data_IF_203740785617
#
_entry.id   IF_203740785617
#
_cell.length_a   1.000
_cell.length_b   1.000
_cell.length_c   1.000
_cell.angle_alpha   90.00
_cell.angle_beta   90.00
_cell.angle_gamma   90.00
#
_symmetry.space_group_name_H-M   'P 1'
#
loop_
_entity.id
_entity.type
_entity.pdbx_description
1 polymer ?
#
# COMPACT_ATOMS: atom_id res chain seq x y z
N UNK A 1 -0.81 -17.34 2.91
CA UNK A 1 -0.69 -16.89 1.36
C UNK A 1 0.36 -15.62 0.99
N UNK A 2 0.86 -16.17 -0.45
CA UNK A 2 1.91 -15.47 -0.83
C UNK A 2 1.72 -14.36 -1.29
N UNK A 3 1.38 -12.97 -0.47
CA UNK A 3 0.68 -11.84 -1.16
C UNK A 3 2.13 -11.00 -1.82
N UNK A 4 2.97 -11.41 -1.95
CA UNK A 4 4.07 -11.14 -2.78
C UNK A 4 5.34 -11.93 -2.88
N UNK A 5 5.82 -12.43 -3.52
CA UNK A 5 6.89 -13.60 -3.92
C UNK A 5 8.06 -13.08 -3.73
N UNK A 6 8.41 -11.61 -3.99
CA UNK A 6 9.68 -10.91 -3.79
C UNK A 6 9.97 -10.22 -2.65
N UNK A 7 11.01 -9.94 -2.29
CA UNK A 7 11.47 -9.12 -1.49
C UNK A 7 11.12 -7.72 -1.31
N UNK A 8 10.86 -7.02 -1.16
CA UNK A 8 10.19 -5.17 -1.32
C UNK A 8 9.85 -4.68 -0.31
N UNK A 9 10.37 -3.01 -0.01
CA UNK A 9 10.11 -2.62 0.99
C UNK A 9 8.41 -1.99 0.94
N UNK A 10 8.19 -1.83 -0.05
CA UNK A 10 6.24 -1.66 0.11
C UNK A 10 6.15 -1.84 -1.34
N UNK A 11 4.50 -2.08 -0.85
CA UNK A 11 3.60 -2.84 -1.91
C UNK A 11 2.39 -1.47 -1.97
N UNK A 12 1.79 -1.64 -3.01
CA UNK A 12 0.30 -0.87 -3.34
C UNK A 12 -0.27 -1.70 -4.18
N UNK A 13 -1.83 -2.08 -3.68
CA UNK A 13 -3.14 -3.20 -4.24
C UNK A 13 -4.14 -2.36 -4.48
N UNK A 14 -5.12 -2.76 -4.63
CA UNK A 14 -6.07 -1.97 -5.12
C UNK A 14 -7.12 -2.83 -3.81
N UNK A 15 -8.44 -2.33 -3.42
CA UNK A 15 -9.52 -2.68 -2.28
C UNK A 15 -9.88 -3.33 -3.19
N UNK A 16 -10.71 -3.20 -4.20
CA UNK A 16 -12.41 -3.46 -4.84
C UNK A 16 -13.14 -2.98 -3.83
N UNK A 17 -13.50 -1.93 -3.34
CA UNK A 17 -14.08 -1.49 -1.92
C UNK A 17 -14.40 -2.40 -1.04
N UNK A 18 -12.77 -3.23 -0.82
CA UNK A 18 -12.70 -4.27 0.55
C UNK A 18 -13.29 -5.37 0.08
N UNK A 19 -14.08 -5.76 -0.82
CA UNK A 19 -14.85 -6.83 -1.30
C UNK A 19 -15.49 -7.81 0.14
N UNK A 20 -16.20 -8.60 -0.61
CA UNK A 20 -16.95 -9.63 0.99
C UNK A 20 -15.98 -9.63 2.21
N UNK A 21 -16.58 -9.66 3.34
CA UNK A 21 -15.45 -10.09 4.39
C UNK A 21 -14.10 -9.49 4.68
N UNK A 22 -13.98 -8.07 3.95
CA UNK A 22 -12.47 -7.37 3.54
C UNK A 22 -11.92 -8.36 2.63
N UNK A 23 -12.09 -9.25 1.73
CA UNK A 23 -11.37 -10.28 1.13
C UNK A 23 -10.27 -9.40 0.59
N UNK A 24 -10.66 -8.41 -0.13
CA UNK A 24 -9.59 -7.46 -0.87
C UNK A 24 -8.46 -6.77 0.22
N UNK A 25 -8.59 -6.51 1.29
CA UNK A 25 -7.60 -6.17 2.29
C UNK A 25 -6.49 -6.94 2.80
N UNK A 26 -7.03 -8.24 2.83
CA UNK A 26 -6.37 -9.58 3.37
C UNK A 26 -4.98 -9.85 3.46
N UNK A 27 -4.37 -8.60 2.31
CA UNK A 27 -2.80 -8.91 1.95
C UNK A 27 -1.80 -8.02 2.75
N UNK A 28 -2.88 -6.85 3.65
CA UNK A 28 -1.80 -5.83 4.47
C UNK A 28 -1.65 -6.99 5.86
N UNK A 29 -2.45 -7.83 6.78
CA UNK A 29 -2.10 -8.39 7.72
C UNK A 29 -0.46 -8.89 6.99
N UNK A 30 -0.81 -10.18 5.74
CA UNK A 30 0.18 -10.87 5.52
C UNK A 30 1.70 -10.28 5.00
N UNK A 31 1.56 -8.72 4.65
CA UNK A 31 2.95 -8.36 4.18
C UNK A 31 3.26 -7.57 5.76
N UNK A 32 2.23 -6.88 6.24
CA UNK A 32 2.23 -6.49 7.73
C UNK A 32 3.67 -7.50 8.44
N UNK A 33 3.09 -9.17 8.91
CA UNK A 33 4.02 -10.20 9.49
C UNK A 33 5.16 -10.43 8.69
N UNK A 34 5.43 -9.90 7.54
CA UNK A 34 6.73 -9.86 7.05
C UNK A 34 7.60 -8.43 6.87
N UNK A 35 6.90 -7.62 7.83
CA UNK A 35 7.94 -6.21 7.75
C UNK A 35 7.82 -5.17 6.40
N UNK A 36 6.83 -5.47 5.56
CA UNK A 36 6.76 -4.97 4.74
C UNK A 36 5.61 -3.95 4.51
N UNK A 37 5.70 -2.82 4.04
CA UNK A 37 4.62 -1.48 4.14
C UNK A 37 3.69 -1.75 2.89
N UNK A 38 2.63 -1.73 2.98
CA UNK A 38 1.39 -2.44 2.22
C UNK A 38 0.00 -1.09 2.55
N UNK A 39 -0.31 -0.73 1.62
CA UNK A 39 -1.55 0.27 1.51
C UNK A 39 -2.52 -0.69 0.10
N UNK A 40 -4.03 0.20 0.53
CA UNK A 40 -4.92 -0.37 -0.74
C UNK A 40 -5.06 1.26 -1.22
N UNK A 41 -5.09 1.04 -2.64
CA UNK A 41 -6.00 2.05 -2.83
C UNK A 41 -7.35 2.16 -3.45
N UNK A 42 -8.33 2.96 -3.47
CA UNK A 42 -9.82 3.12 -3.36
C UNK A 42 -10.07 2.93 -4.86
N UNK A 43 -10.91 1.51 -5.07
CA UNK A 43 -11.23 1.36 -6.49
C UNK A 43 -12.11 2.65 -7.08
N UNK A 44 -12.57 3.41 -6.65
CA UNK A 44 -13.14 4.52 -6.42
C UNK A 44 -12.87 5.93 -7.16
N UNK A 45 -11.36 5.84 -7.20
CA UNK A 45 -10.22 6.78 -7.67
C UNK A 45 -9.57 6.59 -8.29
N UNK A 46 -8.75 5.09 -8.95
CA UNK A 46 -8.36 4.54 -9.64
C UNK A 46 -8.93 3.37 -10.65
N UNK A 47 -8.33 3.24 -11.42
CA UNK A 47 -9.21 2.02 -12.37
C UNK A 47 -8.34 0.52 -12.13
N UNK A 48 -8.92 -0.21 -11.61
CA UNK A 48 -8.27 -1.97 -11.24
C UNK A 48 -7.22 -2.31 -12.13
N UNK A 49 -6.39 -2.51 -12.05
CA UNK A 49 -5.55 -3.28 -12.78
C UNK A 49 -4.95 -2.59 -13.65
N UNK A 50 -5.17 -1.60 -13.94
CA UNK A 50 -4.11 -0.52 -14.34
C UNK A 50 -3.11 0.18 -13.19
N UNK A 51 -1.59 -0.06 -12.92
CA UNK A 51 -0.96 0.43 -12.31
C UNK A 51 -0.18 1.75 -12.37
N UNK A 52 -0.25 2.33 -13.40
CA UNK A 52 -0.44 3.96 -13.58
C UNK A 52 -1.70 5.38 -13.80
N UNK A 53 -2.70 4.45 -13.95
CA UNK A 53 -4.33 4.78 -13.18
C UNK A 53 -3.72 5.05 -11.33
N UNK A 54 -3.38 3.98 -10.96
CA UNK A 54 -3.33 3.20 -9.35
C UNK A 54 -2.33 4.37 -8.91
N UNK A 55 -1.29 4.57 -9.61
CA UNK A 55 -0.28 5.65 -9.17
C UNK A 55 -1.21 7.14 -9.10
N UNK A 56 -0.70 7.63 -10.73
CA UNK A 56 -1.36 8.63 -10.75
C UNK A 56 -2.62 9.27 -10.15
N UNK A 57 -3.92 8.66 -10.49
CA UNK A 57 -4.88 8.83 -9.52
C UNK A 57 -5.77 8.42 -8.62
N UNK A 58 -4.90 7.55 -7.90
CA UNK A 58 -5.76 6.70 -6.36
C UNK A 58 -4.96 7.17 -5.47
N UNK A 59 -6.08 7.07 -4.80
CA UNK A 59 -6.14 7.71 -3.17
C UNK A 59 -5.87 6.28 -2.11
N UNK A 60 -5.12 6.60 -1.28
CA UNK A 60 -5.13 5.28 -0.25
C UNK A 60 -6.12 5.25 0.57
N UNK A 61 -6.93 4.26 0.39
CA UNK A 61 -8.29 3.52 1.33
C UNK A 61 -8.12 2.77 2.65
N UNK A 62 -6.69 1.99 2.60
CA UNK A 62 -6.32 1.23 4.03
C UNK A 62 -4.36 1.19 4.14
N UNK A 63 -4.36 1.32 5.17
CA UNK A 63 -2.68 0.47 5.28
C UNK A 63 -2.49 -0.37 6.55
N UNK A 64 -1.13 -1.38 6.19
CA UNK A 64 -0.83 -1.70 7.06
C UNK A 64 -0.28 -0.89 8.58
N UNK A 65 -0.37 -1.52 9.78
CA UNK A 65 0.49 -1.08 10.63
C UNK A 65 2.46 -0.74 10.50
N UNK A 66 2.87 -1.21 9.51
CA UNK A 66 4.00 -0.77 9.04
C UNK A 66 3.87 -0.14 8.28
N UNK A 67 3.07 0.25 7.25
CA UNK A 67 3.15 1.53 6.33
C UNK A 67 2.80 2.68 7.05
N UNK A 68 1.98 3.12 7.99
CA UNK A 68 1.72 3.63 9.31
C UNK A 68 2.64 4.21 10.01
N UNK A 69 3.69 3.36 10.37
CA UNK A 69 5.00 3.28 11.05
C UNK A 69 6.11 4.13 9.84
N UNK A 70 5.94 3.94 8.70
CA UNK A 70 6.76 4.48 7.89
C UNK A 70 6.24 6.18 7.11
N UNK A 71 5.18 7.00 7.73
CA UNK A 71 4.60 7.85 7.70
C UNK A 71 3.46 7.79 6.40
N UNK A 72 3.23 6.64 6.31
CA UNK A 72 1.69 6.27 5.32
C UNK A 72 0.43 6.96 5.95
N UNK A 73 -0.28 7.51 5.52
CA UNK A 73 -1.43 8.23 6.22
C UNK A 73 -2.53 7.55 5.04
N UNK A 74 -4.52 7.47 5.14
CA UNK A 74 -5.26 6.84 4.78
C UNK A 74 -5.52 8.30 3.89
N UNK A 75 -6.08 9.04 2.95
CA UNK A 75 -6.43 9.61 2.01
C UNK A 75 -5.69 10.67 1.48
N UNK A 76 -4.42 10.42 1.74
CA UNK A 76 -3.44 10.68 0.64
C UNK A 76 -3.33 10.01 -0.57
N UNK A 77 -3.01 11.28 -2.05
CA UNK A 77 -2.77 10.20 -2.97
C UNK A 77 -1.32 8.92 -2.80
N UNK A 78 -1.83 8.14 -4.05
CA UNK A 78 -0.89 7.19 -4.03
C UNK A 78 0.78 7.51 -4.14
N UNK A 79 0.63 8.68 -5.41
CA UNK A 79 1.85 9.10 -5.32
C UNK A 79 2.48 9.51 -3.93
N UNK A 80 1.67 10.36 -3.30
CA UNK A 80 2.72 11.07 -1.73
C UNK A 80 2.91 9.92 -0.61
N UNK A 81 1.68 8.79 -0.61
CA UNK A 81 2.30 7.46 -0.25
C UNK A 81 3.75 6.83 -0.92
N UNK A 82 3.84 6.84 -2.33
CA UNK A 82 5.12 6.36 -2.48
C UNK A 82 6.31 7.55 -2.22
N UNK A 83 6.29 8.09 -2.33
CA UNK A 83 7.50 8.97 -1.70
C UNK A 83 7.44 9.38 -0.26
N UNK A 84 6.73 8.70 0.21
CA UNK A 84 6.90 8.76 1.77
C UNK A 84 7.50 7.43 2.12
N UNK A 85 6.99 6.61 1.53
CA UNK A 85 7.93 5.00 1.32
C UNK A 85 9.21 4.95 1.21
N UNK A 86 9.74 5.83 -0.01
CA UNK A 86 11.03 5.87 -0.39
C UNK A 86 11.59 6.86 0.49
N UNK A 87 11.15 8.19 1.13
CA UNK A 87 11.79 8.53 2.68
C UNK A 87 12.24 7.97 3.54
N UNK A 88 11.14 6.77 4.05
CA UNK A 88 11.65 6.40 4.91
C UNK A 88 12.36 5.47 4.48
N UNK A 89 12.17 4.22 3.22
CA UNK A 89 13.18 3.75 2.95
C UNK A 89 15.04 3.70 3.13
N UNK A 90 15.12 5.39 3.00
CA UNK A 90 16.39 5.74 2.77
C UNK A 90 17.16 5.98 4.38
N UNK A 91 16.13 6.86 4.81
CA UNK A 91 16.61 6.82 6.59
C UNK A 91 16.96 5.44 7.25
N UNK A 92 16.39 4.12 7.18
CA UNK A 92 16.35 3.14 7.79
C UNK A 92 17.91 2.49 6.79
N UNK A 93 18.28 2.98 5.29
CA UNK A 93 19.67 2.84 5.42
C UNK A 93 20.73 3.26 5.80
N UNK A 94 20.36 4.20 6.08
CA UNK A 94 21.39 5.66 6.68
C UNK A 94 21.41 5.54 8.37
N UNK A 95 20.90 4.91 9.01
CA UNK A 95 21.22 4.75 10.53
C UNK A 95 21.42 2.93 10.89
#
# INVERSE_FOLDING_TARGET
>A
ATALKIDAFAAVYNDADRGVDDAGLTRLPALDARGIAAACVSAWSARIGDGLSTFRDGFISAINARAAQCGGEIGISTAEFVARMVAARRRELES
#
